data_IF_224324691536
#
_entry.id   IF_224324691536
#
_cell.length_a   1.000
_cell.length_b   1.000
_cell.length_c   1.000
_cell.angle_alpha   90.00
_cell.angle_beta   90.00
_cell.angle_gamma   90.00
#
_symmetry.space_group_name_H-M   'P 1'
#
loop_
_entity.id
_entity.type
_entity.pdbx_description
1 polymer ?
#
# COMPACT_ATOMS: atom_id res chain seq x y z
N UNK A 1 13.71 -2.06 9.33
CA UNK A 1 13.94 -2.12 8.05
C UNK A 1 12.73 -1.51 6.88
N UNK A 2 12.60 -0.47 6.41
CA UNK A 2 11.66 0.07 5.78
C UNK A 2 11.10 -0.60 4.44
N UNK A 3 9.77 -0.72 4.03
CA UNK A 3 9.65 -0.73 2.79
C UNK A 3 9.11 0.33 2.22
N UNK A 4 9.75 1.13 0.82
CA UNK A 4 8.57 2.44 0.00
C UNK A 4 7.86 1.47 -0.44
N UNK A 5 6.35 2.21 -1.30
CA UNK A 5 5.89 0.96 -1.65
C UNK A 5 5.01 2.18 -2.66
N UNK A 6 4.57 1.63 -3.97
CA UNK A 6 3.48 2.45 -4.37
C UNK A 6 2.02 1.42 -5.28
N UNK A 7 1.06 1.82 -4.46
CA UNK A 7 -0.16 1.39 -4.87
C UNK A 7 -1.43 1.51 -6.12
N UNK A 8 -1.33 0.74 -6.99
CA UNK A 8 -2.27 1.54 -7.66
C UNK A 8 -3.67 0.84 -7.23
N UNK A 9 -5.16 1.59 -7.51
CA UNK A 9 -6.34 0.97 -7.86
C UNK A 9 -7.11 1.27 -9.17
N UNK A 10 -7.43 0.38 -9.80
CA UNK A 10 -8.16 0.50 -10.93
C UNK A 10 -9.37 1.47 -11.11
N UNK A 11 -10.58 0.79 -9.93
CA UNK A 11 -11.66 1.33 -9.88
C UNK A 11 -11.41 2.93 -9.49
N UNK A 12 -10.65 3.33 -8.75
CA UNK A 12 -10.65 5.03 -8.78
C UNK A 12 -9.36 5.94 -9.26
N UNK A 13 -8.89 5.14 -10.37
CA UNK A 13 -7.45 5.37 -11.16
C UNK A 13 -6.80 6.14 -10.31
N UNK A 14 -6.26 5.50 -9.12
CA UNK A 14 -4.94 6.82 -8.32
C UNK A 14 -4.58 5.35 -7.68
N UNK A 15 -3.50 6.15 -7.57
CA UNK A 15 -1.68 5.81 -6.89
C UNK A 15 -1.65 6.31 -5.67
N UNK A 16 -1.45 5.45 -4.72
CA UNK A 16 -0.89 5.69 -3.44
C UNK A 16 0.61 5.34 -3.30
N UNK A 17 1.25 6.41 -3.06
CA UNK A 17 2.59 6.40 -2.17
C UNK A 17 2.49 6.01 -0.70
N UNK A 18 3.71 5.06 -0.57
CA UNK A 18 3.74 5.10 1.31
C UNK A 18 5.14 4.15 1.97
N UNK A 19 5.07 4.22 2.95
CA UNK A 19 6.33 3.77 3.24
C UNK A 19 5.20 2.60 4.78
N UNK A 20 6.37 1.96 4.69
CA UNK A 20 5.95 0.56 6.11
C UNK A 20 6.87 -0.13 6.88
N UNK A 21 6.87 -0.25 8.09
CA UNK A 21 8.22 -1.15 8.79
C UNK A 21 7.35 -2.58 9.06
N UNK A 22 6.25 -2.66 8.58
CA UNK A 22 5.50 -4.45 8.63
C UNK A 22 5.84 -4.61 7.35
N UNK A 23 5.79 -5.95 7.21
CA UNK A 23 5.68 -7.17 6.00
C UNK A 23 4.33 -6.32 5.25
N UNK A 24 5.18 -6.69 3.80
CA UNK A 24 4.71 -5.67 2.74
C UNK A 24 3.20 -6.29 2.81
N UNK A 25 2.86 -7.57 2.61
CA UNK A 25 1.04 -8.18 2.67
C UNK A 25 0.42 -8.23 3.87
N UNK A 26 1.30 -7.81 5.15
CA UNK A 26 0.20 -7.24 6.04
C UNK A 26 -0.39 -6.10 5.79
N UNK A 27 0.50 -4.84 5.25
CA UNK A 27 0.38 -3.69 4.93
C UNK A 27 -0.87 -3.66 3.93
N UNK A 28 -0.82 -4.51 2.40
CA UNK A 28 -1.45 -4.51 2.36
C UNK A 28 -2.99 -4.81 2.06
N UNK A 29 -3.05 -6.22 3.13
CA UNK A 29 -4.21 -6.81 3.32
C UNK A 29 -4.57 -5.40 4.42
N UNK A 30 -4.43 -4.46 4.86
CA UNK A 30 -5.30 -3.06 5.53
C UNK A 30 -5.49 -2.60 4.74
N UNK A 31 -5.20 -2.31 3.51
CA UNK A 31 -5.64 -1.18 2.48
C UNK A 31 -6.45 -2.46 1.57
N UNK A 32 -6.90 -3.56 1.03
CA UNK A 32 -7.99 -3.62 1.41
C UNK A 32 -9.01 -3.92 2.27
N UNK A 33 -8.54 -4.46 3.48
CA UNK A 33 -10.29 -3.96 4.85
C UNK A 33 -11.15 -2.41 4.30
N UNK A 34 -11.78 -2.54 4.52
CA UNK A 34 -12.41 -1.40 4.39
C UNK A 34 -12.65 -0.75 5.94
N UNK A 35 -12.14 0.27 5.61
CA UNK A 35 -11.90 1.13 6.99
C UNK A 35 -12.11 2.85 6.34
N UNK A 36 -12.73 3.58 7.37
CA UNK A 36 -13.18 5.19 7.12
C UNK A 36 -11.94 5.89 6.71
N UNK A 37 -10.97 5.37 5.95
CA UNK A 37 -10.24 6.56 5.59
C UNK A 37 -10.13 6.44 3.91
N UNK A 38 -8.95 6.98 3.37
CA UNK A 38 -8.99 7.60 1.89
C UNK A 38 -8.31 6.00 1.51
N UNK A 39 -7.81 5.32 1.56
CA UNK A 39 -7.75 4.16 0.89
C UNK A 39 -9.04 2.95 0.80
N UNK A 40 -9.69 3.19 2.05
CA UNK A 40 -11.05 2.78 2.19
C UNK A 40 -12.19 2.59 0.91
N UNK A 41 -11.70 3.58 0.04
CA UNK A 41 -12.74 4.27 -0.99
C UNK A 41 -12.66 2.46 -1.94
N UNK A 42 -11.47 2.28 -2.08
CA UNK A 42 -11.10 0.51 -2.66
C UNK A 42 -10.93 -0.11 -2.41
N UNK A 43 -11.12 -1.36 -2.66
CA UNK A 43 -10.37 -2.62 -2.16
C UNK A 43 -10.18 -3.69 -3.49
N UNK A 44 -9.32 -2.74 -4.22
CA UNK A 44 -8.61 -3.19 -5.11
C UNK A 44 -7.21 -2.44 -5.37
N UNK A 45 -6.58 -2.57 -4.09
CA UNK A 45 -5.05 -1.95 -4.35
C UNK A 45 -4.26 -3.14 -4.44
N UNK A 46 -3.28 -2.68 -5.77
CA UNK A 46 -2.42 -3.73 -6.15
C UNK A 46 -1.02 -2.88 -5.95
N UNK A 47 0.25 -4.20 -5.50
CA UNK A 47 1.49 -3.64 -5.25
C UNK A 47 2.10 -3.02 -6.76
N UNK A 48 2.15 -2.00 -7.23
CA UNK A 48 3.32 -1.58 -8.85
C UNK A 48 4.45 -1.47 -8.86
N UNK A 49 4.88 -1.14 -7.43
CA UNK A 49 6.38 -0.66 -6.83
C UNK A 49 6.50 -1.31 -5.55
N UNK A 50 7.75 -2.02 -5.12
CA UNK A 50 7.67 -1.98 -3.48
C UNK A 50 9.53 -2.18 -3.95
N UNK A 51 10.06 -1.38 -2.50
CA UNK A 51 11.98 -1.53 -2.34
C UNK A 51 12.31 -1.26 -1.04
N UNK A 52 12.85 -2.06 -0.65
CA UNK A 52 13.48 -2.11 1.13
C UNK A 52 14.44 -1.81 1.04
N UNK A 53 14.40 -0.81 1.80
CA UNK A 53 15.69 0.39 2.86
C UNK A 53 15.95 -0.53 3.67
N UNK A 54 17.44 -0.77 3.34
CA UNK A 54 18.31 -1.39 4.58
C UNK A 54 18.56 -0.01 5.74
N UNK A 55 18.55 -0.24 6.57
CA UNK A 55 19.02 0.39 7.95
C UNK A 55 20.28 0.90 7.05
N UNK A 56 20.41 2.82 7.15
CA UNK A 56 21.44 3.91 7.24
C UNK A 56 22.99 2.99 8.55
#
# INVERSE_FOLDING_TARGET
MYTVYILYSNNIHSYYVGYTSMPMDERLKRHLTNHKGFTGKANDWIAVYTKQQPPS
#
